data_IF_953702236753
#
_entry.id   IF_953702236753
#
_cell.length_a   1.000
_cell.length_b   1.000
_cell.length_c   1.000
_cell.angle_alpha   90.00
_cell.angle_beta   90.00
_cell.angle_gamma   90.00
#
_symmetry.space_group_name_H-M   'P 1'
#
loop_
_entity.id
_entity.type
_entity.pdbx_description
1 polymer ?
#
# COMPACT_ATOMS: atom_id res chain seq x y z
N UNK A 1 1.63 20.77 -2.47
CA UNK A 1 1.57 20.64 -1.32
C UNK A 1 2.60 19.46 -1.30
N UNK A 2 3.50 19.59 -0.37
CA UNK A 2 4.42 18.07 0.09
C UNK A 2 3.89 17.40 1.08
N UNK A 3 3.29 16.41 0.96
CA UNK A 3 2.66 15.61 1.20
C UNK A 3 3.15 14.74 2.41
N UNK A 4 3.08 15.25 4.04
CA UNK A 4 3.52 14.28 4.69
C UNK A 4 2.57 13.52 5.34
N UNK A 5 3.20 12.63 5.51
CA UNK A 5 2.26 11.28 6.01
C UNK A 5 1.29 12.18 7.09
N UNK A 6 0.06 11.53 7.23
CA UNK A 6 -0.55 11.99 8.08
C UNK A 6 -1.37 10.76 8.60
N UNK A 7 -1.10 10.22 9.73
CA UNK A 7 -0.88 8.96 10.61
C UNK A 7 -0.49 7.67 10.23
N UNK A 8 -1.02 6.84 10.58
CA UNK A 8 -0.22 5.15 10.48
C UNK A 8 -1.35 4.10 9.67
N UNK A 9 -0.71 3.66 8.96
CA UNK A 9 -2.37 2.42 8.16
C UNK A 9 -2.41 1.29 9.32
N UNK A 10 -3.62 0.85 9.95
CA UNK A 10 -4.24 -0.01 10.86
C UNK A 10 -3.51 -0.98 11.00
N UNK A 11 -2.69 -1.25 11.92
CA UNK A 11 -1.72 -2.76 12.20
C UNK A 11 -3.23 -3.78 12.64
N UNK A 12 -2.77 -4.64 12.10
CA UNK A 12 -3.20 -6.32 12.31
C UNK A 12 -2.51 -6.43 13.66
N UNK A 13 -1.28 -6.39 13.81
CA UNK A 13 -0.40 -6.95 14.59
C UNK A 13 0.54 -6.00 15.43
N UNK A 14 0.96 -5.80 16.58
CA UNK A 14 1.28 -4.40 17.06
C UNK A 14 3.26 -4.52 17.43
N UNK A 15 3.96 -3.45 17.42
CA UNK A 15 5.08 -4.07 17.40
C UNK A 15 5.28 -4.32 19.01
N UNK A 16 6.19 -4.95 19.63
CA UNK A 16 6.38 -5.05 21.13
C UNK A 16 7.79 -4.35 21.11
N UNK A 17 7.86 -3.72 22.81
CA UNK A 17 8.93 -3.22 23.31
C UNK A 17 10.22 -3.92 23.08
N UNK A 18 10.88 -3.19 22.48
CA UNK A 18 12.56 -3.65 21.83
C UNK A 18 12.55 -3.85 20.20
N UNK A 19 11.43 -3.80 19.67
CA UNK A 19 11.59 -3.97 18.05
C UNK A 19 12.24 -2.22 17.66
N UNK A 20 13.04 -2.44 16.59
CA UNK A 20 13.66 -1.39 16.18
C UNK A 20 12.38 -1.30 14.75
N UNK A 21 11.87 -0.26 14.55
CA UNK A 21 10.86 0.53 13.64
C UNK A 21 11.54 1.12 12.40
N UNK A 22 10.63 0.57 11.11
CA UNK A 22 10.72 1.12 10.17
C UNK A 22 9.50 1.65 9.39
N UNK A 23 9.47 3.32 9.17
CA UNK A 23 8.49 3.71 9.28
C UNK A 23 8.51 4.12 7.29
N UNK A 24 7.88 3.28 6.50
CA UNK A 24 7.72 3.86 4.70
C UNK A 24 6.54 4.47 4.55
N UNK A 25 6.48 5.71 4.41
CA UNK A 25 5.98 6.36 4.01
C UNK A 25 4.58 5.99 2.44
N UNK A 26 3.51 6.06 2.81
CA UNK A 26 2.82 4.95 1.81
C UNK A 26 1.23 6.16 1.18
N UNK A 27 1.06 6.41 -0.22
CA UNK A 27 0.22 6.60 -0.66
C UNK A 27 -1.23 5.38 -0.56
N UNK A 28 -2.17 6.56 0.17
CA UNK A 28 -3.59 5.43 0.24
C UNK A 28 -4.13 5.79 -1.18
N UNK A 29 -4.61 4.91 -2.49
CA UNK A 29 -5.11 5.91 -3.19
C UNK A 29 -6.46 5.01 -3.77
N UNK A 30 -7.63 5.65 -2.94
CA UNK A 30 -8.60 4.92 -3.56
C UNK A 30 -9.09 4.52 -5.03
N UNK A 31 -9.76 3.66 -5.59
CA UNK A 31 -9.38 2.82 -7.11
C UNK A 31 -11.07 2.83 -7.10
N UNK A 32 -11.51 3.18 -8.36
CA UNK A 32 -12.86 3.02 -8.72
C UNK A 32 -12.47 2.09 -10.06
N UNK A 33 -13.23 0.76 -9.86
CA UNK A 33 -13.14 0.09 -11.19
C UNK A 33 -14.29 -0.54 -11.89
N UNK A 34 -14.62 -0.36 -12.84
CA UNK A 34 -15.83 -0.48 -13.98
C UNK A 34 -15.04 -2.04 -14.63
N UNK A 35 -15.79 -2.97 -14.06
CA UNK A 35 -15.41 -4.15 -15.08
C UNK A 35 -16.81 -4.54 -16.05
N UNK A 36 -16.49 -4.64 -17.42
CA UNK A 36 -17.26 -4.93 -18.19
C UNK A 36 -16.94 -6.82 -18.68
N UNK A 37 -17.64 -7.42 -18.52
CA UNK A 37 -17.72 -8.82 -19.44
C UNK A 37 -18.62 -8.96 -20.27
N UNK A 38 -18.21 -10.15 -21.08
CA UNK A 38 -18.94 -10.20 -22.03
C UNK A 38 -20.27 -11.55 -21.47
N UNK A 39 -19.54 -12.38 -20.63
CA UNK A 39 -20.44 -13.15 -20.19
C UNK A 39 -21.53 -12.65 -18.86
N UNK A 40 -20.82 -11.63 -18.31
CA UNK A 40 -21.34 -11.20 -17.30
C UNK A 40 -21.92 -9.43 -17.23
N UNK A 41 -22.89 -9.78 -16.39
CA UNK A 41 -22.96 -7.54 -16.70
C UNK A 41 -21.97 -7.06 -15.80
N UNK A 42 -22.17 -5.29 -16.15
CA UNK A 42 -20.99 -4.30 -15.72
C UNK A 42 -20.94 -4.72 -14.17
N UNK A 43 -20.07 -4.73 -13.79
CA UNK A 43 -19.63 -4.61 -12.27
C UNK A 43 -18.45 -3.53 -11.83
N UNK A 44 -19.40 -2.66 -10.02
CA UNK A 44 -18.49 -1.75 -10.48
C UNK A 44 -18.14 -1.58 -9.10
N UNK A 45 -16.50 -1.35 -8.58
CA UNK A 45 -15.86 -2.01 -7.88
C UNK A 45 -15.19 -0.98 -6.74
N UNK A 46 -15.31 -0.46 -5.92
CA UNK A 46 -14.73 0.31 -4.69
C UNK A 46 -13.14 -0.34 -4.23
N UNK A 47 -11.64 -0.26 -4.40
CA UNK A 47 -10.65 -0.99 -3.97
C UNK A 47 -10.32 0.42 -3.03
N UNK A 48 -9.01 0.08 -2.86
CA UNK A 48 -7.66 0.82 -2.60
C UNK A 48 -6.55 0.30 -2.77
N UNK A 49 -5.30 1.23 -3.27
CA UNK A 49 -4.72 0.58 -3.51
C UNK A 49 -3.22 1.04 -2.35
N UNK A 50 -2.63 0.63 -2.09
CA UNK A 50 -1.28 1.01 -0.83
C UNK A 50 -0.29 1.27 -2.30
N UNK A 51 0.37 2.28 -2.22
CA UNK A 51 1.57 2.95 -3.24
C UNK A 51 2.56 3.20 -2.18
N UNK A 52 3.95 2.19 -2.03
CA UNK A 52 4.71 2.16 -1.11
C UNK A 52 5.79 3.82 -1.73
N UNK A 53 5.60 4.64 -1.23
CA UNK A 53 5.97 5.92 -1.64
C UNK A 53 7.78 5.85 -1.94
N UNK A 54 8.46 5.00 -1.02
CA UNK A 54 9.82 5.08 -1.04
C UNK A 54 10.38 3.78 -2.59
N UNK A 55 9.46 2.65 -2.94
CA UNK A 55 9.39 1.96 -3.87
C UNK A 55 8.78 1.96 -4.95
N UNK A 56 7.80 2.26 -5.20
CA UNK A 56 6.38 2.17 -5.79
C UNK A 56 5.30 0.63 -6.01
N UNK A 57 5.95 -0.11 -4.92
CA UNK A 57 5.34 -1.34 -4.36
C UNK A 57 3.83 -1.13 -4.18
N UNK A 58 3.26 -2.23 -5.08
CA UNK A 58 1.34 -1.85 -4.57
C UNK A 58 0.78 -2.71 -3.71
N UNK A 59 -0.06 -2.83 -2.63
CA UNK A 59 -0.49 -3.44 -2.36
C UNK A 59 -1.81 -2.81 -2.61
N UNK A 60 -2.89 -3.74 -3.12
CA UNK A 60 -4.53 -4.29 -3.51
C UNK A 60 -5.40 -4.01 -2.23
N UNK A 61 -6.40 -3.74 -1.67
CA UNK A 61 -7.25 -4.05 -0.45
C UNK A 61 -8.73 -3.22 -0.88
N UNK A 62 -9.25 -4.34 0.46
CA UNK A 62 -10.75 -3.58 0.20
C UNK A 62 -10.60 -2.29 0.96
N UNK A 63 -11.61 -1.41 0.55
CA UNK A 63 -11.59 0.06 1.62
C UNK A 63 -11.85 0.05 2.42
N UNK A 64 -12.55 -0.61 3.32
CA UNK A 64 -12.80 -0.90 4.85
C UNK A 64 -11.55 -1.27 5.60
N UNK A 65 -10.72 -1.50 4.84
CA UNK A 65 -9.73 -1.85 5.78
C UNK A 65 -8.24 -0.82 5.58
N UNK A 66 -8.14 0.02 5.67
CA UNK A 66 -7.74 1.28 5.49
C UNK A 66 -7.64 2.41 6.12
N UNK A 67 -8.85 2.64 6.90
CA UNK A 67 -8.69 3.90 8.22
C UNK A 67 -7.67 4.13 8.69
N UNK A 68 -6.85 5.04 8.26
CA UNK A 68 -5.61 5.61 8.91
C UNK A 68 -5.88 5.47 10.49
N UNK A 69 -4.95 4.89 11.75
CA UNK A 69 -4.59 5.24 12.95
C UNK A 69 -4.10 6.55 13.23
N UNK A 70 -4.60 7.56 13.89
CA UNK A 70 -4.16 9.06 13.98
C UNK A 70 -3.41 9.00 15.31
N UNK A 71 -4.22 8.23 16.35
CA UNK A 71 -3.64 8.31 17.71
C UNK A 71 -2.01 7.51 18.45
N UNK A 72 -1.91 6.43 17.30
CA UNK A 72 -0.44 5.80 17.39
C UNK A 72 0.72 6.47 17.39
N UNK A 73 1.50 6.56 18.59
CA UNK A 73 2.73 6.93 18.59
C UNK A 73 3.57 5.84 19.16
N UNK A 74 4.45 5.21 18.45
CA UNK A 74 5.08 3.94 18.81
C UNK A 74 6.47 4.62 19.95
N UNK A 75 6.24 4.30 20.92
CA UNK A 75 8.01 4.10 21.47
C UNK A 75 9.12 2.73 21.33
N UNK A 76 9.97 3.08 20.56
CA UNK A 76 11.20 2.37 20.10
C UNK A 76 12.09 3.09 20.45
N UNK A 77 13.22 2.63 21.00
CA UNK A 77 14.55 2.58 20.91
C UNK A 77 15.11 3.45 19.89
N UNK A 78 15.09 2.63 18.81
CA UNK A 78 15.78 2.66 17.27
C UNK A 78 14.19 3.21 16.22
N UNK A 79 13.94 4.02 15.82
CA UNK A 79 13.57 4.04 14.55
C UNK A 79 13.58 4.97 13.27
N UNK A 80 13.61 4.52 12.38
CA UNK A 80 14.05 4.67 10.96
C UNK A 80 13.08 5.20 10.38
N UNK A 81 12.96 6.56 9.69
CA UNK A 81 11.79 6.66 8.88
C UNK A 81 12.48 6.99 7.01
N UNK A 82 11.56 6.39 6.49
CA UNK A 82 12.17 6.79 4.87
C UNK A 82 11.94 7.75 4.17
N UNK A 83 12.31 8.73 3.01
CA UNK A 83 12.09 9.52 2.88
C UNK A 83 11.03 8.85 1.34
N UNK A 84 10.34 9.94 1.56
CA UNK A 84 8.87 9.58 -0.03
C UNK A 84 9.95 10.15 -0.91
N UNK A 85 10.07 9.02 -2.03
CA UNK A 85 10.96 9.38 -3.66
C UNK A 85 9.98 9.26 -4.31
N UNK A 86 8.77 8.91 -4.60
CA UNK A 86 7.78 8.61 -5.54
C UNK A 86 6.69 10.18 -5.70
N UNK A 87 6.35 10.75 -6.41
CA UNK A 87 5.87 11.64 -6.74
C UNK A 87 4.31 11.53 -6.13
N UNK A 88 3.50 12.48 -5.70
CA UNK A 88 1.69 12.06 -6.01
C UNK A 88 1.68 12.20 -7.16
N UNK A 89 1.40 12.59 -8.33
CA UNK A 89 1.51 12.10 -9.58
C UNK A 89 1.94 10.82 -10.03
N UNK A 90 3.41 10.53 -9.93
CA UNK A 90 3.77 9.07 -10.18
C UNK A 90 2.86 8.02 -9.31
N UNK A 91 2.99 8.42 -7.99
CA UNK A 91 1.83 7.28 -7.60
C UNK A 91 0.10 7.05 -7.84
N UNK A 92 0.23 8.03 -8.26
CA UNK A 92 -1.80 7.55 -9.04
C UNK A 92 -1.67 7.27 -10.19
N UNK A 93 -0.42 7.27 -11.01
CA UNK A 93 -0.28 6.36 -12.11
C UNK A 93 0.04 4.78 -11.64
N UNK A 94 0.57 4.54 -10.85
CA UNK A 94 1.42 3.11 -10.31
C UNK A 94 -0.22 2.46 -9.41
N UNK A 95 -1.01 3.39 -9.06
CA UNK A 95 -1.99 2.81 -8.40
C UNK A 95 -3.40 2.26 -9.52
N UNK A 96 -3.46 3.26 -10.20
CA UNK A 96 -4.36 2.80 -11.29
C UNK A 96 -3.69 1.54 -11.99
N UNK A 97 -2.48 1.53 -11.80
CA UNK A 97 -1.77 -0.35 -12.85
C UNK A 97 -1.79 -1.33 -11.99
N UNK A 98 -1.36 -0.77 -10.71
CA UNK A 98 -1.42 -1.87 -10.09
C UNK A 98 -3.17 -2.41 -9.20
N UNK A 99 -3.92 -1.83 -9.57
CA UNK A 99 -5.47 -2.03 -9.56
C UNK A 99 -6.17 -2.82 -10.52
N UNK A 100 -5.33 -3.40 -11.80
CA UNK A 100 -5.32 -3.98 -12.93
C UNK A 100 -4.51 -5.33 -12.51
N UNK A 101 -5.63 -6.93 -12.47
CA UNK A 101 -5.15 -7.74 -12.08
C UNK A 101 -4.21 -8.33 -13.54
N UNK A 102 -3.21 -9.38 -13.86
CA UNK A 102 -2.53 -9.63 -14.68
C UNK A 102 -3.06 -10.46 -15.83
N UNK A 103 -4.13 -11.34 -14.95
CA UNK A 103 -5.03 -11.83 -16.32
C UNK A 103 -5.73 -10.81 -16.89
N UNK A 104 -5.81 -9.61 -17.16
CA UNK A 104 -6.30 -8.38 -17.56
C UNK A 104 -5.48 -7.64 -18.21
N UNK A 105 -3.68 -8.19 -17.91
CA UNK A 105 -2.81 -7.66 -18.95
C UNK A 105 -2.39 -8.60 -20.09
N UNK A 106 -3.43 -9.52 -20.25
CA UNK A 106 -3.10 -11.02 -20.96
C UNK A 106 -4.19 -10.99 -22.38
N UNK A 107 -3.98 -11.69 -23.55
CA UNK A 107 -4.87 -12.05 -24.77
C UNK A 107 -6.38 -11.72 -24.05
N UNK A 108 -6.91 -12.47 -23.27
CA UNK A 108 -8.22 -12.41 -22.25
C UNK A 108 -9.19 -11.13 -22.70
N UNK A 109 -7.99 -9.77 -22.65
CA UNK A 109 -8.55 -8.33 -22.74
C UNK A 109 -10.00 -8.36 -23.32
N UNK A 110 -9.47 -9.52 -24.68
CA UNK A 110 -10.63 -9.24 -25.86
C UNK A 110 -12.46 -9.46 -25.05
N UNK A 111 -12.30 -10.38 -24.33
CA UNK A 111 -13.47 -11.03 -23.66
C UNK A 111 -13.85 -9.51 -22.48
N UNK A 112 -12.99 -9.31 -21.30
CA UNK A 112 -13.09 -8.59 -20.52
C UNK A 112 -12.30 -7.09 -20.46
N UNK A 113 -12.63 -5.94 -20.34
CA UNK A 113 -12.40 -4.48 -19.94
C UNK A 113 -12.41 -4.21 -18.68
N UNK A 114 -11.85 -3.45 -18.13
CA UNK A 114 -11.81 -2.58 -16.74
C UNK A 114 -11.03 -1.62 -16.97
N UNK A 115 -12.47 -0.44 -16.34
CA UNK A 115 -11.44 0.69 -16.10
C UNK A 115 -10.90 1.29 -15.31
N UNK A 116 -9.86 1.39 -14.97
CA UNK A 116 -9.94 2.29 -13.70
C UNK A 116 -9.95 3.87 -12.93
N UNK A 117 -9.64 4.14 -12.29
CA UNK A 117 -9.30 5.65 -11.71
C UNK A 117 -9.26 5.86 -10.39
N UNK A 118 -8.47 6.59 -10.66
CA UNK A 118 -8.22 7.53 -8.84
C UNK A 118 -8.58 8.83 -8.83
N UNK A 119 -9.23 9.16 -8.00
CA UNK A 119 -9.48 10.44 -7.86
C UNK A 119 -8.45 11.05 -6.98
N UNK A 120 -7.42 12.26 -7.59
CA UNK A 120 -6.23 12.94 -6.77
C UNK A 120 -6.68 13.12 -5.67
N UNK A 121 -8.05 14.41 -5.48
CA UNK A 121 -8.29 14.92 -4.26
C UNK A 121 -8.89 13.45 -2.98
N UNK A 122 -8.40 12.17 -3.14
CA UNK A 122 -8.68 11.46 -2.23
C UNK A 122 -7.62 10.69 -2.19
N UNK A 123 -6.24 11.10 -2.89
CA UNK A 123 -5.31 10.62 -2.18
C UNK A 123 -4.85 10.58 -0.57
N UNK A 124 -4.78 10.07 0.53
CA UNK A 124 -3.91 10.40 1.43
C UNK A 124 -2.33 9.70 1.59
N UNK A 125 -1.63 10.22 2.56
CA UNK A 125 -0.25 9.77 2.95
C UNK A 125 -0.52 9.30 3.98
N UNK A 126 0.32 8.00 4.42
CA UNK A 126 0.46 7.65 5.95
C UNK A 126 1.80 6.79 6.14
N UNK A 127 2.20 6.28 7.30
CA UNK A 127 3.15 5.75 7.67
C UNK A 127 2.36 4.23 7.60
N UNK A 128 3.06 3.25 7.16
CA UNK A 128 3.33 1.80 7.08
C UNK A 128 4.57 1.45 7.74
N UNK A 129 4.38 0.78 9.28
CA UNK A 129 5.12 0.11 10.26
C UNK A 129 5.64 -1.00 9.88
N UNK A 130 7.07 -1.26 10.05
CA UNK A 130 7.22 -2.62 10.06
C UNK A 130 8.38 -2.55 11.62
N UNK A 131 8.12 -3.57 11.99
CA UNK A 131 9.19 -4.13 13.82
C UNK A 131 9.88 -4.92 13.37
N UNK A 132 11.35 -4.66 13.60
CA UNK A 132 12.10 -5.51 13.26
C UNK A 132 12.65 -5.99 14.27
N UNK A 133 12.72 -7.44 15.04
CA UNK A 133 12.94 -8.86 15.86
C UNK A 133 14.19 -9.43 15.71
N UNK A 134 15.39 -8.83 15.97
CA UNK A 134 17.12 -9.60 15.23
C UNK A 134 16.69 -9.78 14.02
N UNK A 135 15.88 -11.10 13.25
CA UNK A 135 16.10 -12.30 11.89
C UNK A 135 14.35 -11.80 11.30
N UNK A 136 13.57 -11.08 11.80
CA UNK A 136 12.19 -11.27 11.95
C UNK A 136 11.75 -9.52 11.20
N UNK A 137 10.83 -9.82 10.63
CA UNK A 137 10.74 -8.50 10.47
C UNK A 137 9.07 -8.90 10.28
N UNK A 138 8.04 -8.00 10.74
CA UNK A 138 6.78 -8.16 11.36
C UNK A 138 6.36 -6.92 10.28
N UNK A 139 5.64 -7.13 9.28
CA UNK A 139 4.83 -6.23 8.66
C UNK A 139 3.41 -5.74 9.66
N UNK A 140 3.14 -4.62 9.94
CA UNK A 140 2.57 -4.21 11.32
C UNK A 140 0.86 -4.47 10.74
N UNK A 141 0.63 -3.71 9.41
CA UNK A 141 -0.44 -3.33 8.88
C UNK A 141 -1.01 -5.36 8.30
N UNK A 142 -0.22 -6.04 7.28
CA UNK A 142 -0.89 -7.48 6.91
C UNK A 142 -0.32 -8.59 8.03
N UNK A 143 0.58 -8.17 9.06
CA UNK A 143 0.54 -9.44 9.74
C UNK A 143 1.78 -10.35 9.36
N UNK A 144 2.15 -10.32 8.11
CA UNK A 144 3.14 -10.90 7.74
C UNK A 144 4.59 -11.12 8.08
N UNK A 145 4.91 -12.00 8.63
CA UNK A 145 6.55 -12.39 8.77
C UNK A 145 7.29 -12.37 7.62
N UNK A 146 8.48 -11.70 7.91
CA UNK A 146 9.38 -11.75 6.18
C UNK A 146 10.72 -12.04 7.15
N UNK A 147 12.00 -13.13 6.29
CA UNK A 147 12.96 -12.95 7.24
C UNK A 147 13.82 -12.46 6.33
N UNK A 148 15.03 -12.17 7.46
CA UNK A 148 15.66 -11.25 7.31
C UNK A 148 16.68 -11.00 5.61
N UNK A 149 16.81 -12.35 4.68
CA UNK A 149 17.43 -12.48 3.80
C UNK A 149 16.23 -11.79 2.15
N UNK A 150 14.71 -11.67 2.91
CA UNK A 150 13.79 -11.15 2.19
C UNK A 150 13.84 -9.41 2.06
N UNK A 151 14.69 -8.83 3.15
CA UNK A 151 14.72 -7.59 3.82
C UNK A 151 15.37 -6.45 2.51
N UNK A 152 16.56 -7.31 1.83
CA UNK A 152 17.64 -6.61 0.88
C UNK A 152 16.66 -6.43 -0.37
N UNK A 153 16.00 -7.75 -0.69
CA UNK A 153 14.92 -7.12 -1.63
C UNK A 153 13.74 -7.02 -1.79
N UNK A 154 13.15 -6.42 -0.75
CA UNK A 154 12.14 -5.82 -0.32
C UNK A 154 12.62 -4.07 -0.01
N UNK A 155 13.71 -3.54 0.29
CA UNK A 155 14.01 -2.29 -0.09
C UNK A 155 14.95 -1.57 -1.12
N UNK A 156 15.33 -2.63 -1.34
CA UNK A 156 16.46 -2.69 -2.91
C UNK A 156 16.03 -2.96 -3.95
N UNK A 157 14.83 -3.68 -4.01
CA UNK A 157 14.96 -4.51 -5.31
C UNK A 157 13.75 -3.33 -6.52
#
# INVERSE_FOLDING_TARGET
MDAQPSGYLPMKERPEPGDKLIFIPVYIAPVEILERSLMHGPRYIYQVVIVDGYNGKTTLVDRKAVTPEMDYMPEAEEIERLDIKISPMLAKEIAEYGAVPDDFKSWKKIIRNRYVSVSEGSINVAWRVYAVRGKEILDTFSGQRIQSAGLAGMLFS
#
